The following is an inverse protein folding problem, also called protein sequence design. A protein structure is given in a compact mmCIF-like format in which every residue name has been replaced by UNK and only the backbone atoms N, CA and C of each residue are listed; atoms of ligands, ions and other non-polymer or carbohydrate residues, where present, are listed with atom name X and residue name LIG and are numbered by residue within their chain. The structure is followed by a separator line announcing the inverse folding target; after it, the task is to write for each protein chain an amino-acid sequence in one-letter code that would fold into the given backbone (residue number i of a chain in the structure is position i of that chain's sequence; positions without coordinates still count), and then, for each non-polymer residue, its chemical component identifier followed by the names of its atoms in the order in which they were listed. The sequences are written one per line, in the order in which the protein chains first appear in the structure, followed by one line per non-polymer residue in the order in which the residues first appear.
data_IF_178606207755
#
_entry.id   IF_178606207755
#
_cell.length_a   1.000
_cell.length_b   1.000
_cell.length_c   1.000
_cell.angle_alpha   90.00
_cell.angle_beta   90.00
_cell.angle_gamma   90.00
#
_symmetry.space_group_name_H-M   'P 1'
#
loop_
_entity.id
_entity.type
_entity.pdbx_description
1 polymer ?
#
# COMPACT_ATOMS: atom_id res chain seq x y z
N UNK A 1 29.78 2.76 8.22
CA UNK A 1 28.57 3.45 8.09
C UNK A 1 27.72 2.73 8.35
N UNK A 2 27.11 3.71 9.50
CA UNK A 2 25.40 3.42 9.92
C UNK A 2 24.49 2.83 8.68
N UNK A 3 23.77 1.56 8.61
CA UNK A 3 22.90 0.83 8.15
C UNK A 3 21.79 2.23 7.82
N UNK A 4 20.75 2.60 6.59
CA UNK A 4 19.96 3.49 6.81
C UNK A 4 18.83 2.79 6.50
N UNK A 5 17.52 3.45 7.14
CA UNK A 5 16.63 2.84 7.17
C UNK A 5 15.56 3.11 5.98
N UNK A 6 14.55 3.00 5.25
CA UNK A 6 13.75 3.19 4.75
C UNK A 6 12.63 2.31 4.01
N UNK A 7 11.90 3.19 4.23
CA UNK A 7 10.22 2.91 3.73
C UNK A 7 10.00 2.93 2.01
N UNK A 8 9.03 1.65 1.72
CA UNK A 8 8.79 1.95 0.06
C UNK A 8 7.70 1.88 0.33
N UNK A 9 6.48 2.56 -0.66
CA UNK A 9 5.32 2.54 -0.75
C UNK A 9 5.49 2.15 -2.52
N UNK A 10 4.15 0.83 -2.45
CA UNK A 10 3.83 0.71 -3.49
C UNK A 10 2.16 0.77 -3.90
N UNK A 11 2.25 0.58 -5.38
CA UNK A 11 0.89 1.29 -5.92
C UNK A 11 0.60 0.22 -7.43
N UNK A 12 0.50 -0.91 -7.16
CA UNK A 12 -0.36 -2.02 -8.18
C UNK A 12 -1.37 -1.20 -8.82
N UNK A 13 -1.44 -0.93 -9.69
CA UNK A 13 -2.50 -0.63 -10.76
C UNK A 13 -3.80 -2.00 -11.48
N UNK A 14 -5.04 -1.52 -11.20
CA UNK A 14 -5.15 -3.17 -12.21
C UNK A 14 -4.74 -3.07 -13.53
N UNK A 15 -4.75 -4.52 -13.27
CA UNK A 15 -3.84 -5.05 -14.31
C UNK A 15 -2.35 -5.78 -14.56
N UNK A 16 -2.03 -5.04 -13.42
CA UNK A 16 -1.11 -5.34 -12.90
C UNK A 16 -0.40 -6.82 -12.63
N UNK A 17 1.06 -7.50 -13.65
CA UNK A 17 1.26 -8.72 -13.59
C UNK A 17 1.63 -9.52 -12.44
N UNK A 18 1.33 -10.30 -11.98
CA UNK A 18 1.55 -11.71 -11.18
C UNK A 18 2.99 -11.99 -11.60
N UNK A 19 3.66 -12.70 -10.32
CA UNK A 19 5.17 -13.64 -10.54
C UNK A 19 4.20 -15.09 -10.99
N UNK A 20 3.53 -15.34 -9.67
CA UNK A 20 2.50 -16.54 -9.99
C UNK A 20 1.11 -16.77 -11.24
N UNK A 21 1.24 -15.80 -12.29
CA UNK A 21 0.69 -15.14 -13.25
C UNK A 21 -0.64 -14.82 -13.38
N UNK A 22 -1.41 -14.74 -14.28
CA UNK A 22 -2.22 -13.67 -14.29
C UNK A 22 -2.39 -12.03 -13.70
N UNK A 23 -2.99 -11.35 -13.54
CA UNK A 23 -3.02 -9.87 -13.18
C UNK A 23 -3.81 -9.19 -12.02
N UNK A 24 -3.85 -8.47 -11.11
CA UNK A 24 -4.62 -8.10 -10.28
C UNK A 24 -5.46 -7.34 -10.83
N UNK A 25 -6.83 -7.66 -10.11
CA UNK A 25 -8.06 -7.39 -10.63
C UNK A 25 -8.44 -5.76 -10.12
N UNK A 26 -8.49 -5.21 -8.91
CA UNK A 26 -8.25 -3.97 -9.01
C UNK A 26 -6.87 -3.40 -8.39
N UNK A 27 -6.29 -3.61 -8.52
CA UNK A 27 -4.86 -3.29 -8.08
C UNK A 27 -4.81 -3.56 -6.68
N UNK A 28 -3.14 -2.93 -5.74
CA UNK A 28 -3.28 -4.09 -4.89
C UNK A 28 -2.20 -2.42 -3.97
N UNK A 29 -2.22 -2.31 -2.92
CA UNK A 29 -0.85 -0.92 -1.83
C UNK A 29 -0.21 -2.19 -0.97
N UNK A 30 0.62 -2.10 -0.85
CA UNK A 30 1.83 -2.51 0.33
C UNK A 30 3.09 -1.42 0.22
N UNK A 31 3.55 -2.18 1.37
CA UNK A 31 5.32 -1.43 1.51
C UNK A 31 5.91 -2.40 1.53
N UNK A 32 7.54 -1.93 1.53
CA UNK A 32 8.40 -2.43 2.07
C UNK A 32 9.37 -1.98 3.21
N UNK A 33 9.70 -2.64 4.14
CA UNK A 33 11.03 -1.54 5.45
C UNK A 33 11.76 -2.09 5.10
N UNK A 34 12.72 -1.36 5.01
CA UNK A 34 14.41 -1.42 4.54
C UNK A 34 15.18 -0.98 5.83
N UNK A 35 16.16 -1.87 6.05
CA UNK A 35 17.41 -1.48 6.85
C UNK A 35 18.92 -2.04 6.15
N UNK A 36 20.16 -1.23 6.01
CA UNK A 36 20.43 -2.01 5.06
C UNK A 36 20.35 -2.45 3.53
N UNK A 37 21.20 -4.34 3.78
CA UNK A 37 20.59 -4.81 2.40
C UNK A 37 19.41 -5.98 2.50
N UNK A 38 18.69 -5.72 4.31
CA UNK A 38 17.47 -6.59 4.46
C UNK A 38 16.41 -5.43 4.03
N UNK A 39 15.58 -6.03 3.82
CA UNK A 39 14.05 -5.65 3.30
C UNK A 39 12.58 -6.73 3.90
N UNK A 40 12.08 -6.16 3.91
CA UNK A 40 10.39 -7.25 4.49
C UNK A 40 9.20 -6.37 3.82
N UNK A 41 8.73 -6.90 3.15
CA UNK A 41 7.63 -6.50 2.32
C UNK A 41 6.24 -6.95 3.20
N UNK A 42 5.10 -6.00 3.29
CA UNK A 42 3.96 -6.23 3.84
C UNK A 42 2.83 -5.52 2.81
N UNK A 43 1.55 -6.76 3.30
CA UNK A 43 0.81 -6.49 2.29
C UNK A 43 -0.31 -7.17 3.04
N UNK A 44 -1.48 -6.51 2.86
CA UNK A 44 -2.96 -7.85 3.03
C UNK A 44 -3.34 -7.68 2.53
N UNK A 45 -4.10 -9.09 2.41
CA UNK A 45 -4.89 -9.81 1.19
C UNK A 45 -5.83 -10.82 1.62
N UNK A 46 -6.97 -11.01 1.36
CA UNK A 46 -7.95 -12.07 1.98
C UNK A 46 -6.87 -14.05 1.72
N UNK A 47 -7.22 -14.49 2.67
CA UNK A 47 -6.54 -15.68 2.84
C UNK A 47 -6.85 -17.12 1.69
N UNK A 48 -8.36 -16.50 1.25
CA UNK A 48 -8.63 -17.77 0.17
C UNK A 48 -8.98 -16.64 -0.74
N UNK A 49 -7.69 -16.98 -2.02
CA UNK A 49 -7.24 -15.79 -3.44
C UNK A 49 -8.98 -16.03 -4.17
N UNK A 50 -9.41 -14.72 -4.97
CA UNK A 50 -10.27 -14.15 -5.44
C UNK A 50 -11.86 -14.14 -4.40
N UNK A 51 -11.59 -14.20 -3.47
CA UNK A 51 -12.53 -13.70 -2.40
C UNK A 51 -12.67 -12.41 -2.18
N UNK A 52 -14.03 -11.52 -1.97
CA UNK A 52 -14.40 -10.46 -1.78
C UNK A 52 -14.45 -10.38 -0.14
N UNK A 53 -14.81 -10.90 0.62
CA UNK A 53 -14.55 -10.25 1.97
C UNK A 53 -13.90 -11.80 2.42
N UNK A 54 -13.41 -11.68 4.02
CA UNK A 54 -13.50 -12.92 4.49
C UNK A 54 -12.45 -12.78 5.44
N UNK A 55 -11.62 -13.80 5.96
CA UNK A 55 -10.43 -13.36 6.75
C UNK A 55 -9.28 -12.91 5.81
N UNK A 56 -8.38 -12.06 6.14
CA UNK A 56 -7.70 -11.67 5.92
C UNK A 56 -6.08 -11.76 6.45
N UNK A 57 -4.94 -11.69 5.54
CA UNK A 57 -3.59 -12.32 6.00
C UNK A 57 -2.69 -11.47 5.73
N UNK A 58 -1.43 -11.12 6.25
CA UNK A 58 -0.52 -10.00 5.63
C UNK A 58 0.17 -11.31 4.84
N UNK A 59 0.52 -10.52 4.03
CA UNK A 59 1.81 -11.31 3.41
C UNK A 59 2.84 -10.45 3.24
N UNK A 60 3.78 -11.22 2.88
CA UNK A 60 5.38 -10.94 3.17
C UNK A 60 6.13 -10.66 2.03
N UNK A 61 5.62 -11.19 1.05
CA UNK A 61 6.30 -11.78 -0.83
C UNK A 61 5.86 -10.20 -1.76
N UNK A 62 4.69 -9.33 -1.03
CA UNK A 62 3.95 -8.84 -2.13
C UNK A 62 5.21 -7.72 -3.34
N UNK A 63 6.30 -7.43 -2.56
CA UNK A 63 7.21 -6.63 -3.34
C UNK A 63 7.56 -7.97 -4.25
N UNK A 64 8.31 -8.79 -4.32
CA UNK A 64 8.22 -10.22 -5.29
C UNK A 64 7.24 -10.43 -6.19
N UNK A 65 5.71 -10.53 -5.79
CA UNK A 65 4.59 -10.51 -6.37
C UNK A 65 4.27 -9.95 -7.64
N UNK A 66 4.11 -8.60 -7.12
CA UNK A 66 3.83 -7.51 -8.21
C UNK A 66 4.75 -7.00 -8.64
N UNK A 67 4.52 -7.31 -10.49
CA UNK A 67 5.80 -7.16 -11.23
C UNK A 67 5.21 -5.83 -11.65
N UNK A 68 6.28 -5.02 -11.65
CA UNK A 68 6.35 -3.47 -12.15
C UNK A 68 5.07 -3.01 -11.98
N UNK A 69 4.98 -2.22 -10.24
CA UNK A 69 4.15 -1.52 -10.12
C UNK A 69 3.91 -0.11 -10.42
N UNK A 70 2.76 0.01 -10.59
CA UNK A 70 2.39 1.41 -11.68
C UNK A 70 3.25 2.47 -10.80
N UNK A 71 3.05 2.56 -9.73
CA UNK A 71 4.01 3.52 -8.75
C UNK A 71 4.91 3.20 -7.34
N UNK A 72 5.71 3.71 -7.14
CA UNK A 72 6.58 3.36 -6.30
C UNK A 72 6.94 4.92 -5.79
N UNK A 73 7.19 4.94 -4.11
CA UNK A 73 7.98 5.85 -3.76
C UNK A 73 8.46 5.49 -2.36
N UNK A 74 10.02 5.53 -2.04
CA UNK A 74 10.67 5.59 -1.52
C UNK A 74 11.50 6.54 -0.52
N UNK A 75 11.50 6.59 0.53
CA UNK A 75 11.55 7.73 1.72
C UNK A 75 12.69 7.03 2.82
N UNK A 76 13.90 7.70 3.34
CA UNK A 76 14.56 7.22 4.49
C UNK A 76 13.77 7.84 5.42
N UNK A 77 13.85 6.87 6.45
CA UNK A 77 13.29 7.25 8.11
C UNK A 77 14.06 6.95 8.97
N UNK A 78 13.78 7.75 10.02
CA UNK A 78 14.84 6.90 11.35
C UNK A 78 14.33 5.96 11.72
N UNK A 79 15.36 5.36 12.79
CA UNK A 79 15.26 3.81 13.23
C UNK A 79 13.52 3.48 14.07
N UNK A 80 13.05 4.31 14.71
CA UNK A 80 11.84 4.12 15.33
C UNK A 80 10.70 4.08 14.81
N UNK A 81 10.37 5.13 12.93
CA UNK A 81 9.68 4.56 12.34
C UNK A 81 9.50 3.44 11.70
N UNK A 82 10.95 2.75 11.52
CA UNK A 82 11.28 1.47 11.26
C UNK A 82 10.64 0.47 11.60
N UNK A 83 10.90 0.51 13.22
CA UNK A 83 10.84 -0.18 14.10
C UNK A 83 8.86 -0.49 14.08
N UNK A 84 8.31 0.48 14.30
CA UNK A 84 6.45 0.97 14.27
C UNK A 84 6.24 0.32 12.82
N UNK A 85 6.96 0.20 11.82
CA UNK A 85 6.60 -0.59 10.33
C UNK A 85 6.31 -2.05 10.64
N UNK A 86 7.99 -2.09 10.97
CA UNK A 86 7.55 -3.95 11.38
C UNK A 86 6.58 -4.56 12.66
N UNK A 87 6.56 -3.77 13.76
CA UNK A 87 5.47 -3.82 14.60
C UNK A 87 4.10 -3.97 14.15
N UNK A 88 3.72 -3.32 13.31
CA UNK A 88 2.23 -3.05 12.51
C UNK A 88 2.38 -3.96 11.57
N UNK A 89 3.23 -4.34 10.52
CA UNK A 89 3.23 -5.08 9.63
C UNK A 89 3.01 -6.43 9.99
N UNK A 90 4.00 -7.04 11.12
CA UNK A 90 3.90 -8.36 11.82
C UNK A 90 2.50 -8.78 12.39
N UNK A 91 2.29 -7.87 13.26
CA UNK A 91 0.53 -7.71 13.99
C UNK A 91 -0.15 -6.54 14.29
N UNK A 92 -0.87 -6.87 13.00
CA UNK A 92 -1.97 -5.21 12.79
C UNK A 92 -3.07 -4.72 13.58
N UNK A 93 -3.46 -6.57 14.52
CA UNK A 93 -4.47 -6.51 14.77
C UNK A 93 -4.60 -6.50 16.23
N UNK A 94 -3.13 -5.79 16.92
CA UNK A 94 -2.42 -5.73 18.23
C UNK A 94 -2.57 -4.01 18.39
N UNK A 95 -2.52 -3.50 17.24
CA UNK A 95 -2.51 -2.21 16.59
C UNK A 95 -3.96 -1.50 16.24
N UNK A 96 -4.85 -2.54 16.41
CA UNK A 96 -7.00 -1.72 15.92
C UNK A 96 -6.71 -1.55 14.67
N UNK A 97 -6.24 -2.77 13.86
CA UNK A 97 -6.63 -3.08 12.14
C UNK A 97 -7.48 -4.06 12.64
N UNK A 98 -8.32 -3.83 11.87
CA UNK A 98 -9.40 -4.68 11.59
C UNK A 98 -8.76 -6.01 10.58
N UNK A 99 -8.76 -7.18 11.15
CA UNK A 99 -7.78 -7.96 10.08
C UNK A 99 -8.97 -9.16 9.39
N UNK A 100 -10.26 -8.73 8.91
CA UNK A 100 -11.36 -9.24 8.30
C UNK A 100 -11.25 -8.29 7.11
N UNK A 101 -10.97 -8.79 6.18
CA UNK A 101 -10.59 -8.22 4.78
C UNK A 101 -11.92 -8.09 4.16
N UNK A 102 -12.49 -6.95 3.86
CA UNK A 102 -13.00 -6.37 2.46
C UNK A 102 -12.58 -5.68 1.59
N UNK A 103 -12.89 -6.43 0.30
CA UNK A 103 -12.15 -5.98 -1.00
C UNK A 103 -12.62 -4.29 -1.27
N UNK A 104 -14.07 -4.60 -1.12
CA UNK A 104 -15.03 -3.56 -1.44
C UNK A 104 -15.01 -2.07 -0.11
N UNK A 105 -14.06 -2.49 0.84
CA UNK A 105 -13.97 -1.18 1.59
C UNK A 105 -12.43 -1.44 1.90
N UNK A 106 -11.81 -1.47 0.51
CA UNK A 106 -10.07 -1.11 0.80
C UNK A 106 -9.31 -1.55 2.15
N UNK A 107 -9.32 -2.61 1.98
CA UNK A 107 -8.36 -3.31 3.18
C UNK A 107 -6.94 -3.07 3.08
N UNK A 108 -6.51 -3.29 1.78
CA UNK A 108 -5.30 -3.26 1.66
C UNK A 108 -4.26 -2.08 2.02
N UNK A 109 -5.70 -0.97 1.44
CA UNK A 109 -4.99 0.79 1.45
C UNK A 109 -5.24 1.13 2.86
N UNK A 110 -6.21 0.72 3.69
CA UNK A 110 -6.01 0.95 4.91
C UNK A 110 -5.33 -0.09 5.43
N UNK A 111 -4.28 -1.13 5.32
CA UNK A 111 -3.84 -1.60 6.19
C UNK A 111 -2.70 -0.72 5.94
N UNK A 112 -1.81 -0.26 4.84
CA UNK A 112 -1.14 0.55 4.31
C UNK A 112 -1.22 1.69 4.79
N UNK A 113 -1.88 2.36 4.80
CA UNK A 113 -1.99 3.93 5.61
C UNK A 113 -2.74 3.36 7.10
N UNK A 114 -2.91 2.36 7.47
CA UNK A 114 -2.16 2.00 9.35
C UNK A 114 -0.75 2.09 9.68
N UNK A 115 -0.33 1.06 9.24
CA UNK A 115 1.05 1.00 8.90
C UNK A 115 1.91 2.41 9.08
N UNK A 116 1.77 2.97 8.10
CA UNK A 116 2.64 4.43 8.03
C UNK A 116 1.63 5.80 8.56
N UNK A 117 0.98 5.56 9.02
CA UNK A 117 0.39 6.48 10.14
C UNK A 117 0.59 5.99 11.63
N UNK A 118 0.59 4.86 11.77
CA UNK A 118 1.25 4.19 13.08
C UNK A 118 3.13 4.67 13.52
N UNK A 119 3.53 4.82 12.09
CA UNK A 119 5.04 4.66 11.97
C UNK A 119 4.90 6.62 12.10
N UNK A 120 4.13 7.48 11.84
CA UNK A 120 4.20 8.99 12.34
C UNK A 120 4.22 9.07 10.37
N UNK A 121 3.80 8.39 9.87
CA UNK A 121 4.10 8.72 8.10
C UNK A 121 2.67 9.70 7.52
N UNK A 122 2.12 10.48 8.24
CA UNK A 122 1.23 11.44 7.42
C UNK A 122 0.89 11.73 6.58
N UNK A 123 -0.21 11.70 5.44
CA UNK A 123 0.35 12.56 4.66
C UNK A 123 -0.38 14.06 4.67
N UNK A 124 -0.21 15.20 3.78
CA UNK A 124 0.03 16.56 4.24
C UNK A 124 -1.55 16.90 3.30
N UNK A 125 -2.08 17.81 3.76
CA UNK A 125 -3.27 18.37 3.44
C UNK A 125 -2.88 19.70 2.52
N UNK A 126 -3.44 20.14 1.36
CA UNK A 126 -3.46 21.54 0.97
C UNK A 126 -2.74 22.65 1.09
N UNK A 127 -3.36 22.51 2.53
CA UNK A 127 -3.17 23.59 3.94
C UNK A 127 -1.74 23.17 4.45
N UNK A 128 -0.93 22.11 4.37
CA UNK A 128 0.49 22.07 4.63
C UNK A 128 -0.11 21.44 5.87
N UNK A 129 -1.33 21.05 6.28
CA UNK A 129 -1.54 20.29 8.03
C UNK A 129 -1.38 18.72 7.82
N UNK A 130 -0.73 18.27 8.38
CA UNK A 130 -0.78 16.44 8.82
C UNK A 130 -2.56 16.20 9.01
N UNK A 131 -2.81 15.37 8.19
CA UNK A 131 -3.72 14.44 8.52
C UNK A 131 -3.42 12.94 9.04
N UNK A 132 -3.77 13.00 10.32
CA UNK A 132 -3.45 11.54 10.88
C UNK A 132 -4.51 10.49 10.63
N UNK A 133 -5.29 11.14 10.37
CA UNK A 133 -6.75 10.32 10.53
C UNK A 133 -7.17 9.44 9.03
N UNK A 134 -6.28 9.98 8.01
CA UNK A 134 -6.26 9.52 6.62
C UNK A 134 -6.40 7.86 6.46
N UNK A 135 -7.51 7.52 5.86
CA UNK A 135 -7.39 6.00 5.90
C UNK A 135 -7.21 5.86 4.21
N UNK A 136 -7.02 6.83 3.62
CA UNK A 136 -6.97 6.10 2.12
C UNK A 136 -7.78 7.00 0.99
N UNK A 137 -8.27 6.83 -0.07
CA UNK A 137 -8.43 7.14 -1.03
C UNK A 137 -9.02 5.15 -1.48
N UNK A 138 -10.28 5.43 -2.18
CA UNK A 138 -10.94 4.03 -2.27
C UNK A 138 -10.43 3.00 -3.49
N UNK A 139 -9.45 3.38 -4.04
CA UNK A 139 -8.59 2.77 -5.33
C UNK A 139 -7.23 3.25 -4.85
N UNK A 140 -6.67 2.08 -5.10
CA UNK A 140 -4.75 1.75 -4.98
C UNK A 140 -4.54 3.05 -5.84
N UNK A 141 -4.65 3.22 -7.20
CA UNK A 141 -4.28 4.14 -8.06
C UNK A 141 -4.87 5.89 -7.73
N UNK A 142 -6.03 6.04 -6.99
CA UNK A 142 -6.06 7.28 -6.21
C UNK A 142 -5.23 7.40 -4.84
N UNK A 143 -4.43 6.79 -4.45
CA UNK A 143 -3.50 7.19 -3.26
C UNK A 143 -2.39 7.54 -3.71
N UNK A 144 -1.89 7.69 -4.97
CA UNK A 144 -0.52 8.10 -5.49
C UNK A 144 -0.42 9.83 -4.83
N UNK A 145 -1.28 10.61 -5.31
CA UNK A 145 -1.21 11.91 -4.51
C UNK A 145 -0.79 12.22 -3.36
N UNK A 146 -1.94 11.52 -2.64
CA UNK A 146 -1.43 11.29 -1.02
C UNK A 146 -0.51 10.70 -0.69
N UNK A 147 -0.09 9.40 -0.94
CA UNK A 147 1.49 9.35 -0.84
C UNK A 147 2.49 9.93 -1.23
N UNK A 148 2.50 10.68 -2.30
CA UNK A 148 3.19 12.42 -2.72
C UNK A 148 3.15 13.31 -1.93
N UNK A 149 2.14 13.55 -0.99
CA UNK A 149 1.90 14.97 0.03
C UNK A 149 2.42 14.39 1.29
N UNK A 150 3.19 12.93 1.57
CA UNK A 150 3.84 12.89 2.90
C UNK A 150 5.44 13.95 2.76
N UNK A 151 5.26 14.25 3.76
CA UNK A 151 6.76 15.15 3.72
C UNK A 151 7.95 13.74 4.24
N UNK A 152 8.77 13.78 3.56
CA UNK A 152 9.96 13.36 4.12
C UNK A 152 10.32 12.99 5.15
N UNK A 153 10.18 12.18 6.06
CA UNK A 153 11.23 12.47 7.23
C UNK A 153 12.44 12.54 7.20
N UNK A 154 13.64 12.15 6.38
CA UNK A 154 15.11 12.68 6.45
C UNK A 154 14.72 13.68 4.75
N UNK A 155 14.85 15.01 5.54
CA UNK A 155 15.34 15.48 3.63
C UNK A 155 16.09 15.94 2.86
N UNK A 156 15.95 15.74 1.70
CA UNK A 156 17.09 15.89 0.60
C UNK A 156 17.96 14.76 0.72
N UNK A 157 17.42 13.39 1.32
CA UNK A 157 17.99 12.29 1.51
C UNK A 157 18.08 11.52 -0.05
N UNK A 158 19.26 11.18 -0.23
CA UNK A 158 19.26 10.34 -1.77
C UNK A 158 18.60 9.16 -1.85
N UNK A 159 18.10 8.80 -0.69
CA UNK A 159 17.31 7.51 -0.95
C UNK A 159 15.51 8.13 -1.56
N UNK A 160 15.82 9.11 -0.97
CA UNK A 160 13.94 9.66 -1.19
C UNK A 160 13.71 9.52 -3.11
N UNK A 161 12.89 8.77 -3.36
CA UNK A 161 12.61 8.40 -5.09
C UNK A 161 11.51 8.11 -4.89
N UNK A 162 11.02 8.59 -6.54
CA UNK A 162 9.70 8.18 -7.01
C UNK A 162 10.00 7.49 -8.31
N UNK A 163 9.40 6.26 -8.80
CA UNK A 163 9.67 5.96 -10.24
C UNK A 163 8.21 5.48 -10.28
N UNK A 164 7.71 5.93 -11.77
CA UNK A 164 6.48 5.50 -12.19
C UNK A 164 6.78 4.37 -13.22
N UNK A 165 6.17 3.49 -13.45
CA UNK A 165 6.21 2.24 -14.32
C UNK A 165 5.24 2.81 -15.43
N UNK A 166 5.06 2.02 -16.82
CA UNK A 166 3.73 2.31 -17.68
C UNK A 166 2.59 1.70 -17.40
N UNK A 167 1.54 2.22 -17.50
CA UNK A 167 0.54 1.81 -17.07
C UNK A 167 -0.02 0.20 -17.87
N UNK A 168 -0.57 -0.80 -16.88
CA UNK A 168 -0.15 -1.89 -17.67
C UNK A 168 -1.53 -2.10 -18.54
N UNK A 169 -1.77 -3.02 -19.34
CA UNK A 169 -2.64 -3.74 -20.02
C UNK A 169 -3.96 -3.53 -19.32
N UNK A 170 -5.14 -3.08 -19.47
CA UNK A 170 -6.54 -3.50 -18.61
C UNK A 170 -7.44 -4.13 -19.45
N UNK A 171 -7.56 -5.00 -18.90
CA UNK A 171 -9.33 -5.26 -19.58
C UNK A 171 -10.62 -4.30 -19.28
N UNK A 172 -11.21 -4.92 -20.35
CA UNK A 172 -12.77 -3.60 -19.76
C UNK A 172 -13.36 -3.55 -18.48
N UNK A 173 -13.18 -4.68 -17.93
CA UNK A 173 -13.72 -4.55 -16.39
C UNK A 173 -12.71 -4.42 -15.61
N UNK A 174 -11.73 -4.67 -15.91
CA UNK A 174 -10.08 -3.96 -14.74
C UNK A 174 -10.85 -2.54 -15.07
N UNK A 175 -10.81 -1.79 -16.08
CA UNK A 175 -10.69 -0.23 -16.48
C UNK A 175 -12.43 0.06 -15.63
N UNK A 176 -13.48 -0.47 -16.20
CA UNK A 176 -14.61 -0.64 -15.18
C UNK A 176 -14.66 -0.32 -13.69
N UNK A 177 -14.12 -1.38 -12.82
CA UNK A 177 -13.59 -1.38 -11.46
C UNK A 177 -12.79 -0.39 -10.84
N UNK A 178 -11.87 -0.21 -11.74
CA UNK A 178 -10.79 1.31 -11.67
C UNK A 178 -10.85 2.49 -11.21
N UNK A 179 -12.32 2.39 -12.64
CA UNK A 179 -13.25 3.93 -13.24
C UNK A 179 -14.17 4.28 -12.08
N UNK A 180 -15.41 2.78 -12.47
CA UNK A 180 -16.29 3.13 -11.56
C UNK A 180 -16.39 3.81 -9.92
N UNK A 181 -16.96 4.42 -9.56
CA UNK A 181 -16.94 4.82 -8.68
C UNK A 181 -18.44 3.44 -8.01
N UNK A 182 -17.95 2.54 -7.51
CA UNK A 182 -18.59 1.33 -7.16
C UNK A 182 -19.75 1.71 -6.18
N UNK A 183 -20.86 2.04 -6.70
CA UNK A 183 -21.27 1.88 -5.53
C UNK A 183 -21.93 1.01 -4.84
N UNK A 184 -21.92 1.27 -3.35
CA UNK A 184 -21.85 0.38 -2.13
C UNK A 184 -23.37 -0.15 -2.48
N UNK A 185 -23.12 -1.70 -2.97
CA UNK A 185 -23.94 -2.72 -3.01
C UNK A 185 -24.46 -2.97 -4.54
N UNK A 186 -24.03 -4.28 -4.84
CA UNK A 186 -24.65 -4.99 -6.05
C UNK A 186 -25.71 -6.51 -5.00
N UNK A 187 -26.92 -6.43 -5.33
CA UNK A 187 -27.55 -7.28 -4.49
C UNK A 187 -26.91 -9.09 -4.71
N UNK A 188 -27.22 -9.68 -3.98
CA UNK A 188 -27.14 -11.01 -4.12
C UNK A 188 -28.02 -11.45 -4.98
N UNK A 189 -27.96 -12.17 -5.84
CA UNK A 189 -29.27 -12.85 -6.85
C UNK A 189 -28.92 -14.09 -6.06
#
# INVERSE_FOLDING_TARGET
MDDKYAVILYVAAPGTPLLDGGTSAAGHMYYTATHGKEQTSFGFAPIEHGVMSGPGKVYNDDADQYQKPFYQRTMEINKDQYEKLMEFGAKPGEHGFNTQYHGAMNSCIDYTWGAVNYAGLHRTDLKFIQDKDFEGGLKPLSNVEYIRSIKAPVPDSQLNTEQYNPMPERTLLQRVISDAQLPCRLPAI
#
